data_IF_440075650577
#
_entry.id   IF_440075650577
#
_cell.length_a   1.000
_cell.length_b   1.000
_cell.length_c   1.000
_cell.angle_alpha   90.00
_cell.angle_beta   90.00
_cell.angle_gamma   90.00
#
_symmetry.space_group_name_H-M   'P 1'
#
loop_
_entity.id
_entity.type
_entity.pdbx_description
1 polymer ?
#
# COMPACT_ATOMS: atom_id res chain seq x y z
N UNK A 1 9.03 17.95 10.04
CA UNK A 1 8.41 17.34 9.41
C UNK A 1 9.40 16.05 9.12
N UNK A 2 8.94 14.76 9.85
CA UNK A 2 9.87 13.81 9.87
C UNK A 2 9.93 12.99 8.52
N UNK A 3 9.63 13.29 7.10
CA UNK A 3 9.63 12.59 6.40
C UNK A 3 11.10 12.62 5.67
N UNK A 4 11.93 11.49 6.07
CA UNK A 4 13.70 11.93 4.78
C UNK A 4 13.57 12.51 3.66
N UNK A 5 15.02 13.12 3.61
CA UNK A 5 14.67 13.88 2.08
C UNK A 5 14.89 12.46 0.77
N UNK A 6 14.71 11.36 1.29
CA UNK A 6 15.04 10.63 0.40
C UNK A 6 13.60 9.29 -0.17
N UNK A 7 12.45 10.30 0.53
CA UNK A 7 11.03 9.77 0.10
C UNK A 7 10.52 10.48 -1.36
N UNK A 8 10.86 9.62 -2.33
CA UNK A 8 10.52 10.39 -4.13
C UNK A 8 9.22 9.52 -4.16
N UNK A 9 7.94 10.66 -4.53
CA UNK A 9 6.18 10.36 -4.28
C UNK A 9 6.19 9.85 -5.25
N UNK A 10 7.03 10.90 -6.54
CA UNK A 10 6.45 9.31 -7.99
C UNK A 10 6.78 8.20 -7.95
N UNK A 11 7.51 7.78 -7.58
CA UNK A 11 7.69 6.29 -7.47
C UNK A 11 7.05 5.32 -5.80
N UNK A 12 5.86 6.14 -5.31
CA UNK A 12 4.73 5.58 -4.50
C UNK A 12 3.49 5.58 -4.61
N UNK A 13 3.23 4.07 -4.39
CA UNK A 13 1.32 4.54 -4.06
C UNK A 13 1.11 5.53 -2.73
N UNK A 14 0.11 6.52 -2.91
CA UNK A 14 -0.04 6.66 -1.36
C UNK A 14 -1.82 6.89 -1.45
N UNK A 15 -2.17 6.93 0.11
CA UNK A 15 -3.40 7.17 0.17
C UNK A 15 -3.63 7.61 1.68
N UNK A 16 -4.69 8.54 1.50
CA UNK A 16 -4.17 9.49 2.90
C UNK A 16 -5.88 9.32 3.25
N UNK A 17 -6.47 9.49 4.13
CA UNK A 17 -7.09 9.02 5.41
C UNK A 17 -8.15 10.16 4.98
N UNK A 18 -9.15 10.64 5.33
CA UNK A 18 -10.19 11.13 5.91
C UNK A 18 -9.69 12.43 6.84
N UNK A 19 -9.90 13.29 7.16
CA UNK A 19 -10.09 14.79 8.33
C UNK A 19 -9.08 14.88 8.82
N UNK A 20 -7.53 14.57 7.98
CA UNK A 20 -6.33 14.63 8.39
C UNK A 20 -5.75 13.76 9.29
N UNK A 21 -6.63 12.64 9.04
CA UNK A 21 -6.27 10.95 9.35
C UNK A 21 -4.63 10.56 8.98
N UNK A 22 -4.39 9.27 9.09
CA UNK A 22 -3.18 8.58 8.45
C UNK A 22 -2.96 8.58 7.36
N UNK A 23 -1.47 8.78 6.31
CA UNK A 23 -1.33 8.51 5.55
C UNK A 23 -0.40 6.91 5.53
N UNK A 24 -0.82 6.39 4.19
CA UNK A 24 -0.13 5.10 3.34
C UNK A 24 0.43 4.85 2.07
N UNK A 25 1.74 4.36 2.47
CA UNK A 25 2.33 4.27 1.27
C UNK A 25 3.30 3.40 1.32
N UNK A 26 2.85 2.82 -0.34
CA UNK A 26 3.92 1.40 -0.47
C UNK A 26 4.84 2.16 -1.79
N UNK A 27 6.06 1.59 -2.10
CA UNK A 27 6.87 1.18 -3.34
C UNK A 27 5.52 0.85 -4.45
N UNK A 28 5.54 1.75 -5.89
CA UNK A 28 4.91 1.38 -6.62
C UNK A 28 5.83 0.71 -8.07
N UNK A 29 5.65 -0.41 -8.22
CA UNK A 29 6.33 -1.24 -8.60
C UNK A 29 6.81 -1.42 -10.16
N UNK A 30 5.38 -0.83 -11.12
CA UNK A 30 5.20 -0.43 -12.14
C UNK A 30 6.30 0.69 -12.69
N UNK A 31 6.34 1.71 -11.46
CA UNK A 31 7.13 3.06 -12.03
C UNK A 31 8.79 2.73 -12.17
N UNK A 32 9.18 1.19 -10.98
CA UNK A 32 10.45 1.20 -11.14
C UNK A 32 10.97 0.74 -12.45
N UNK A 33 11.64 1.78 -12.92
CA UNK A 33 12.48 1.30 -14.50
C UNK A 33 13.63 1.92 -14.22
N UNK A 34 14.93 0.20 -14.35
CA UNK A 34 15.87 0.08 -14.51
C UNK A 34 17.35 1.40 -14.12
N UNK A 35 16.84 1.42 -12.44
CA UNK A 35 18.33 1.71 -12.28
C UNK A 35 18.93 0.34 -10.99
N UNK A 36 19.98 -0.52 -11.89
CA UNK A 36 20.77 -0.77 -10.64
C UNK A 36 20.12 -2.36 -10.28
N UNK A 37 20.27 -3.56 -10.40
CA UNK A 37 20.77 -4.59 -9.94
C UNK A 37 21.02 -4.52 -8.24
N UNK A 38 19.88 -4.05 -7.59
CA UNK A 38 19.95 -5.01 -6.26
C UNK A 38 19.14 -4.96 -5.26
N UNK A 39 18.56 -6.26 -5.10
CA UNK A 39 17.86 -6.38 -4.26
C UNK A 39 15.77 -6.33 -4.56
N UNK A 40 15.54 -7.71 -4.67
CA UNK A 40 14.18 -7.87 -4.93
C UNK A 40 13.91 -7.89 -3.48
N UNK A 41 13.47 -6.30 -3.27
CA UNK A 41 13.03 -6.01 -1.67
C UNK A 41 11.44 -5.77 -1.94
N UNK A 42 11.15 -6.88 -1.30
CA UNK A 42 9.66 -6.88 -1.00
C UNK A 42 9.48 -5.34 -0.58
N UNK A 43 8.49 -4.84 -1.47
CA UNK A 43 7.72 -3.48 -0.71
C UNK A 43 7.24 -3.43 1.15
N UNK A 44 7.61 -2.20 1.09
CA UNK A 44 7.18 -2.18 2.45
C UNK A 44 5.82 -1.10 2.65
N UNK A 45 4.72 -1.74 3.31
CA UNK A 45 3.84 -0.56 3.49
C UNK A 45 3.87 0.36 4.88
N UNK A 46 4.02 1.13 4.59
CA UNK A 46 4.36 2.42 5.66
C UNK A 46 3.12 3.16 5.68
N UNK A 47 2.60 3.24 7.33
CA UNK A 47 1.80 4.15 7.58
C UNK A 47 2.22 5.11 8.20
N UNK A 48 1.55 6.38 7.84
CA UNK A 48 2.26 7.57 8.58
C UNK A 48 1.30 8.39 9.31
N UNK A 49 1.33 9.31 10.17
CA UNK A 49 0.35 10.02 10.77
C UNK A 49 0.74 11.60 9.58
N UNK A 50 -0.30 12.52 10.29
CA UNK A 50 -0.36 13.50 9.44
C UNK A 50 0.90 14.54 9.89
N UNK A 51 1.62 14.53 11.09
CA UNK A 51 2.68 14.99 11.01
C UNK A 51 3.92 14.39 10.49
N UNK A 52 3.81 13.46 9.82
CA UNK A 52 4.93 12.67 9.19
C UNK A 52 5.25 11.52 10.41
N UNK A 53 4.81 11.36 11.34
CA UNK A 53 5.17 10.56 12.12
C UNK A 53 4.95 8.93 11.87
N UNK A 54 5.93 7.96 11.56
CA UNK A 54 5.29 6.51 11.05
C UNK A 54 5.20 6.23 12.75
N UNK A 55 3.80 5.30 12.37
CA UNK A 55 2.64 4.72 12.72
C UNK A 55 3.07 3.18 12.78
N UNK A 56 3.22 2.68 11.56
CA UNK A 56 3.30 1.17 11.62
C UNK A 56 4.33 1.02 9.94
N UNK A 57 4.66 -0.06 9.87
CA UNK A 57 5.63 -0.71 8.84
C UNK A 57 5.87 -2.10 8.65
N UNK A 58 5.42 -2.19 7.75
CA UNK A 58 4.56 -3.75 7.17
C UNK A 58 5.16 -4.38 5.67
N UNK A 59 6.32 -5.18 6.57
CA UNK A 59 6.71 -6.06 5.36
C UNK A 59 5.31 -6.59 4.02
N UNK A 60 5.25 -6.19 2.91
CA UNK A 60 4.09 -6.19 1.92
C UNK A 60 4.69 -7.89 1.68
N UNK A 61 3.86 -8.39 2.08
CA UNK A 61 3.74 -10.21 1.64
C UNK A 61 3.12 -10.63 0.26
N UNK A 62 2.02 -10.13 0.23
CA UNK A 62 1.09 -10.49 -1.20
C UNK A 62 1.92 -9.75 -2.23
N UNK A 63 1.01 -10.48 -3.38
CA UNK A 63 1.58 -10.11 -5.07
C UNK A 63 1.56 -8.45 -5.23
N UNK A 64 2.01 -7.83 -6.00
CA UNK A 64 1.68 -6.51 -6.51
C UNK A 64 0.51 -5.90 -6.02
N UNK A 65 0.51 -4.70 -5.32
CA UNK A 65 -0.48 -3.98 -4.92
C UNK A 65 -0.81 -3.41 -6.25
N UNK A 66 -2.57 -3.80 -6.49
CA UNK A 66 -3.15 -3.16 -7.50
C UNK A 66 -3.61 -1.57 -7.13
N UNK A 67 -4.20 -1.55 -5.61
CA UNK A 67 -4.58 -0.40 -5.14
C UNK A 67 -4.27 -0.48 -3.47
N UNK A 68 -4.88 0.66 -3.22
CA UNK A 68 -5.64 1.07 -1.80
C UNK A 68 -6.17 2.37 -1.35
N UNK A 69 -6.83 2.18 -0.19
CA UNK A 69 -7.76 3.22 -0.16
C UNK A 69 -7.93 3.64 1.44
N UNK A 70 -8.62 4.18 1.64
CA UNK A 70 -8.65 4.58 3.17
C UNK A 70 -10.59 3.86 3.45
N UNK A 71 -10.83 3.77 4.30
CA UNK A 71 -12.73 3.15 4.78
C UNK A 71 -12.74 4.99 5.73
N UNK A 72 -14.07 5.54 5.88
CA UNK A 72 -14.46 6.20 6.52
C UNK A 72 -14.42 6.12 7.90
N UNK A 73 -13.96 4.53 8.20
CA UNK A 73 -13.85 4.04 9.66
C UNK A 73 -11.72 4.03 9.85
N UNK A 74 -11.08 4.36 9.16
CA UNK A 74 -9.64 4.84 9.18
C UNK A 74 -8.94 3.25 8.84
N UNK A 75 -9.97 2.33 8.61
CA UNK A 75 -9.61 1.20 8.15
C UNK A 75 -8.62 1.52 6.26
N UNK A 76 -7.70 0.71 6.56
CA UNK A 76 -6.92 1.09 5.20
C UNK A 76 -7.43 -0.50 4.12
N UNK A 77 -7.61 -0.21 3.26
CA UNK A 77 -7.95 -1.74 2.11
C UNK A 77 -6.80 -1.42 1.31
N UNK A 78 -6.32 -2.47 1.33
CA UNK A 78 -5.32 -2.86 -0.14
C UNK A 78 -5.76 -4.07 -1.14
N UNK A 79 -5.74 -3.63 -2.28
CA UNK A 79 -6.15 -4.92 -3.36
C UNK A 79 -4.69 -5.20 -3.75
N UNK A 80 -4.92 -6.88 -4.19
CA UNK A 80 -3.64 -6.75 -4.74
C UNK A 80 -4.07 -7.42 -6.29
N UNK A 81 -2.88 -7.19 -7.11
CA UNK A 81 -3.39 -7.85 -8.59
C UNK A 81 -3.70 -9.00 -9.04
N UNK A 82 -3.90 -10.12 -7.61
CA UNK A 82 -4.11 -11.44 -7.33
C UNK A 82 -5.74 -11.48 -7.31
N UNK A 83 -6.00 -10.37 -6.47
CA UNK A 83 -7.70 -10.35 -6.18
C UNK A 83 -7.35 -10.68 -4.38
N UNK A 84 -6.75 -10.58 -3.92
CA UNK A 84 -6.77 -10.72 -2.41
C UNK A 84 -6.54 -9.23 -1.77
N UNK A 85 -7.65 -9.08 -1.34
CA UNK A 85 -8.01 -7.90 -0.73
C UNK A 85 -7.51 -7.72 0.86
N UNK A 86 -6.93 -7.37 1.61
CA UNK A 86 -6.44 -7.20 2.81
C UNK A 86 -6.80 -5.98 3.84
N UNK A 87 -7.61 -6.01 4.69
CA UNK A 87 -7.65 -4.54 5.86
C UNK A 87 -6.76 -4.54 6.80
N UNK A 88 -6.16 -3.41 6.83
CA UNK A 88 -5.28 -2.56 8.26
C UNK A 88 -5.87 -1.81 8.68
N UNK A 89 -5.67 -1.61 10.19
CA UNK A 89 -6.32 -0.65 11.14
C UNK A 89 -5.36 0.46 10.87
N UNK A 90 -5.33 1.38 11.43
CA UNK A 90 -3.91 2.56 11.29
C UNK A 90 -3.01 2.73 12.39
N UNK A 91 -2.94 1.72 13.00
CA UNK A 91 -1.97 1.34 13.31
C UNK A 91 -0.98 0.08 13.00
N UNK A 92 -1.36 -0.22 11.76
CA UNK A 92 -0.56 -1.51 10.84
C UNK A 92 -1.25 -2.80 11.50
N UNK A 93 -2.21 -2.98 11.98
CA UNK A 93 -2.61 -4.60 12.53
C UNK A 93 -3.69 -5.27 11.69
N UNK A 94 -3.49 -5.93 10.96
CA UNK A 94 -4.18 -7.01 9.94
C UNK A 94 -5.58 -6.97 10.49
N UNK A 95 -6.64 -6.87 10.18
CA UNK A 95 -7.91 -6.56 10.48
C UNK A 95 -8.74 -8.09 9.83
N UNK A 96 -8.74 -7.80 8.21
CA UNK A 96 -9.25 -9.03 7.96
C UNK A 96 -8.91 -9.09 6.31
N UNK A 97 -8.53 -10.35 5.76
CA UNK A 97 -7.96 -10.90 4.68
C UNK A 97 -9.12 -11.60 3.80
N UNK A 98 -8.93 -11.37 2.33
CA UNK A 98 -10.27 -12.14 1.73
C UNK A 98 -9.77 -11.87 0.20
N UNK A 99 -10.02 -13.15 -0.52
CA UNK A 99 -9.77 -13.51 -1.62
C UNK A 99 -11.49 -12.80 -2.71
N UNK A 100 -10.96 -11.72 -3.76
CA UNK A 100 -12.59 -11.97 -4.37
C UNK A 100 -12.69 -13.01 -5.77
N UNK A 101 -12.24 -14.30 -5.34
CA UNK A 101 -12.53 -15.41 -6.50
C UNK A 101 -11.38 -15.42 -7.51
N UNK A 102 -11.35 -17.18 -7.64
CA UNK A 102 -10.03 -17.52 -8.90
C UNK A 102 -10.16 -16.34 -10.66
N UNK A 103 -11.21 -16.14 -10.16
CA UNK A 103 -11.52 -15.29 -11.99
C UNK A 103 -10.52 -13.78 -11.40
N UNK A 104 -10.40 -13.26 -10.46
CA UNK A 104 -9.38 -12.34 -9.96
C UNK A 104 -8.12 -12.85 -10.19
N UNK A 105 -7.87 -14.12 -10.13
CA UNK A 105 -6.39 -14.60 -9.43
C UNK A 105 -6.23 -14.69 -11.13
N UNK A 106 -6.88 -15.38 -11.82
CA UNK A 106 -6.44 -15.87 -12.98
C UNK A 106 -6.53 -14.85 -14.39
N UNK A 107 -7.36 -13.54 -14.52
CA UNK A 107 -7.35 -12.51 -14.91
C UNK A 107 -6.87 -11.06 -14.68
N UNK A 108 -6.89 -10.96 -13.12
CA UNK A 108 -5.95 -9.97 -12.87
C UNK A 108 -6.75 -8.86 -12.46
N UNK A 109 -6.90 -7.81 -11.18
CA UNK A 109 -7.32 -7.06 -11.00
C UNK A 109 -6.76 -5.88 -11.87
N UNK A 110 -7.50 -5.28 -12.08
CA UNK A 110 -7.22 -3.73 -13.06
C UNK A 110 -8.00 -2.96 -12.56
N UNK A 111 -7.37 -1.56 -12.09
CA UNK A 111 -8.15 -0.13 -11.88
C UNK A 111 -9.04 0.60 -12.94
N UNK A 112 -10.06 0.93 -12.95
CA UNK A 112 -10.62 1.97 -13.91
C UNK A 112 -9.87 3.25 -13.83
N UNK A 113 -9.45 3.86 -14.83
CA UNK A 113 -8.68 5.51 -14.52
C UNK A 113 -9.81 6.57 -14.30
#
# INVERSE_FOLDING_TARGET
MEWGDDIDLSKMVVAGSRFAGPIAMIRDDRKVSLIGASATLRPTLTIHSCSGQLLASIPWKAPRLAEMGWTDNERLVCVSEDGLVTMFGANGRMLQSFSMGPECKEEGVRMSR
#
